data_IF_331380736150
#
_entry.id   IF_331380736150
#
_cell.length_a   1.000
_cell.length_b   1.000
_cell.length_c   1.000
_cell.angle_alpha   90.00
_cell.angle_beta   90.00
_cell.angle_gamma   90.00
#
_symmetry.space_group_name_H-M   'P 1'
#
loop_
_entity.id
_entity.type
_entity.pdbx_description
1 polymer ?
#
# COMPACT_ATOMS: atom_id res chain seq x y z
N UNK A 1 19.13 74.41 -57.25
CA UNK A 1 19.87 74.04 -56.04
C UNK A 1 18.79 74.10 -55.31
N UNK A 2 17.55 73.90 -55.30
CA UNK A 2 17.01 72.76 -55.30
C UNK A 2 17.02 71.91 -53.95
N UNK A 3 15.93 71.39 -53.56
CA UNK A 3 15.32 70.38 -52.65
C UNK A 3 16.23 69.32 -51.68
N UNK A 4 15.62 69.34 -50.18
CA UNK A 4 14.55 68.93 -49.90
C UNK A 4 14.71 68.74 -48.44
N UNK A 5 13.87 68.42 -47.50
CA UNK A 5 13.61 68.22 -46.00
C UNK A 5 13.50 66.87 -46.01
N UNK A 6 14.32 66.24 -44.88
CA UNK A 6 13.95 65.37 -44.25
C UNK A 6 13.78 64.92 -42.69
N UNK A 7 12.15 64.33 -42.51
CA UNK A 7 11.38 63.47 -41.56
C UNK A 7 12.54 63.12 -40.29
N UNK A 8 11.89 63.97 -39.09
CA UNK A 8 12.10 63.76 -37.79
C UNK A 8 10.81 62.93 -37.44
N UNK A 9 10.64 61.22 -37.56
CA UNK A 9 9.58 60.72 -37.20
C UNK A 9 10.46 60.21 -35.69
N UNK A 10 9.02 60.79 -34.93
CA UNK A 10 8.81 60.67 -33.13
C UNK A 10 8.63 59.12 -33.32
N UNK A 11 9.36 58.26 -32.43
CA UNK A 11 9.37 56.91 -32.21
C UNK A 11 8.29 57.00 -30.77
N UNK A 12 6.91 57.18 -30.88
CA UNK A 12 5.86 56.83 -30.06
C UNK A 12 6.44 55.33 -29.40
N UNK A 13 6.86 55.33 -27.66
CA UNK A 13 7.05 54.78 -27.11
C UNK A 13 5.23 54.39 -26.00
N UNK A 14 4.41 53.51 -27.46
CA UNK A 14 3.43 53.27 -26.62
C UNK A 14 3.20 51.80 -26.15
N UNK A 15 2.96 51.93 -24.84
CA UNK A 15 2.58 50.82 -23.77
C UNK A 15 2.58 49.50 -23.97
N UNK A 16 3.48 48.80 -24.09
CA UNK A 16 3.02 47.26 -23.74
C UNK A 16 2.92 46.59 -22.12
N UNK A 17 1.54 46.57 -22.12
CA UNK A 17 0.75 45.74 -20.54
C UNK A 17 1.28 45.04 -20.59
N UNK A 18 2.01 44.26 -19.71
CA UNK A 18 2.46 42.63 -19.65
C UNK A 18 0.80 42.18 -19.54
N UNK A 19 0.92 41.82 -20.62
CA UNK A 19 -0.55 40.20 -20.27
C UNK A 19 -0.47 39.91 -19.00
N UNK A 20 -1.64 40.11 -18.60
CA UNK A 20 -1.89 39.09 -17.45
C UNK A 20 -1.82 38.34 -17.48
N UNK A 21 -0.99 37.73 -16.84
CA UNK A 21 -0.66 35.98 -16.90
C UNK A 21 -2.24 35.31 -15.99
N UNK A 22 -3.04 34.62 -16.89
CA UNK A 22 -4.16 33.86 -16.13
C UNK A 22 -3.45 33.01 -15.38
N UNK A 23 -3.51 33.32 -13.81
CA UNK A 23 -3.51 31.78 -12.91
C UNK A 23 -4.73 30.94 -13.41
N UNK A 24 -3.77 30.20 -13.75
CA UNK A 24 -5.05 28.55 -13.92
C UNK A 24 -5.15 28.50 -12.63
N UNK A 25 -6.60 28.33 -12.42
CA UNK A 25 -6.80 27.66 -11.06
C UNK A 25 -6.59 26.42 -10.84
N UNK A 26 -5.74 25.85 -9.72
CA UNK A 26 -5.17 24.76 -9.09
C UNK A 26 -6.15 24.09 -8.38
N UNK A 27 -7.34 23.97 -8.83
CA UNK A 27 -8.38 23.63 -8.87
C UNK A 27 -9.40 22.83 -9.67
N UNK A 28 -9.17 22.54 -11.07
CA UNK A 28 -10.11 21.69 -11.82
C UNK A 28 -8.89 20.52 -11.87
N UNK A 29 -8.30 19.51 -11.67
CA UNK A 29 -7.54 18.63 -11.86
C UNK A 29 -8.79 17.68 -12.56
N UNK A 30 -8.86 17.47 -14.08
CA UNK A 30 -9.85 17.32 -14.96
C UNK A 30 -10.42 15.92 -14.46
N UNK A 31 -11.42 15.44 -14.31
CA UNK A 31 -12.06 14.28 -13.68
C UNK A 31 -11.14 13.03 -14.37
N UNK A 32 -10.52 12.36 -13.85
CA UNK A 32 -9.32 11.70 -14.33
C UNK A 32 -9.81 10.69 -15.20
N UNK A 33 -9.61 11.03 -16.52
CA UNK A 33 -10.30 9.59 -17.85
C UNK A 33 -11.75 9.02 -17.08
N UNK A 34 -12.98 9.18 -17.49
CA UNK A 34 -13.99 8.68 -17.44
C UNK A 34 -14.25 7.54 -17.80
N UNK A 35 -13.38 7.13 -19.03
CA UNK A 35 -13.33 5.67 -19.85
C UNK A 35 -12.46 5.07 -19.50
N UNK A 36 -11.61 4.73 -18.42
CA UNK A 36 -10.59 4.08 -18.01
C UNK A 36 -10.65 4.12 -16.47
N UNK A 37 -11.30 3.91 -15.50
CA UNK A 37 -11.41 3.51 -13.86
C UNK A 37 -11.03 2.98 -13.62
N UNK A 38 -10.09 1.92 -12.85
CA UNK A 38 -10.04 0.79 -11.92
C UNK A 38 -11.19 0.92 -11.03
N UNK A 39 -11.74 1.36 -10.19
CA UNK A 39 -12.54 1.36 -9.26
C UNK A 39 -13.44 0.41 -9.30
N UNK A 40 -13.82 0.24 -10.07
CA UNK A 40 -15.21 -0.59 -10.66
C UNK A 40 -14.66 -2.38 -10.39
N UNK A 41 -13.05 -2.61 -11.14
CA UNK A 41 -12.45 -4.17 -11.29
C UNK A 41 -12.59 -4.53 -9.96
N UNK A 42 -12.83 -5.94 -10.10
CA UNK A 42 -13.41 -7.20 -8.64
C UNK A 42 -12.39 -7.95 -9.38
N UNK A 43 -12.48 -8.86 -10.86
CA UNK A 43 -11.31 -9.87 -10.98
C UNK A 43 -10.39 -9.84 -12.26
N UNK A 44 -9.56 -11.05 -12.08
CA UNK A 44 -8.44 -10.94 -13.02
C UNK A 44 -8.92 -10.75 -14.47
N UNK A 45 -10.06 -10.89 -14.76
CA UNK A 45 -10.32 -10.67 -16.38
C UNK A 45 -10.77 -9.65 -16.54
N UNK A 46 -11.36 -8.66 -15.45
CA UNK A 46 -12.15 -7.29 -15.45
C UNK A 46 -10.93 -6.19 -15.35
N UNK A 47 -9.56 -6.51 -14.44
CA UNK A 47 -8.29 -6.03 -14.54
C UNK A 47 -7.41 -5.82 -15.80
N UNK A 48 -7.56 -6.78 -16.67
CA UNK A 48 -7.03 -7.19 -18.41
C UNK A 48 -8.39 -6.50 -19.14
N UNK A 49 -8.87 -6.57 -18.87
CA UNK A 49 -10.52 -5.86 -19.86
C UNK A 49 -9.93 -4.21 -19.44
N UNK A 50 -9.73 -3.41 -17.93
CA UNK A 50 -9.11 -2.44 -18.05
C UNK A 50 -7.90 -1.86 -18.10
N UNK A 51 -6.98 -2.78 -18.35
CA UNK A 51 -5.92 -2.35 -19.23
C UNK A 51 -5.73 -2.04 -20.52
N UNK A 52 -6.68 -3.17 -20.96
CA UNK A 52 -6.71 -2.67 -22.71
C UNK A 52 -7.75 -1.48 -22.90
N UNK A 53 -8.45 -1.21 -22.13
CA UNK A 53 -9.14 0.23 -21.93
C UNK A 53 -8.05 1.48 -22.07
N UNK A 54 -7.60 1.08 -20.95
CA UNK A 54 -6.70 2.28 -20.69
C UNK A 54 -5.62 2.78 -21.94
N UNK A 55 -5.18 1.45 -22.71
CA UNK A 55 -4.39 1.58 -23.51
C UNK A 55 -4.74 1.75 -24.56
N UNK A 56 -6.10 1.75 -25.03
CA UNK A 56 -6.89 2.54 -25.91
C UNK A 56 -7.18 3.81 -26.26
N UNK A 57 -8.08 3.99 -24.86
CA UNK A 57 -7.79 5.68 -24.34
C UNK A 57 -6.57 6.12 -24.43
N UNK A 58 -5.66 5.59 -24.03
CA UNK A 58 -4.17 6.16 -24.55
C UNK A 58 -3.92 6.47 -26.09
N UNK A 59 -4.43 6.26 -26.80
CA UNK A 59 -4.48 6.34 -28.48
C UNK A 59 -3.56 5.12 -28.96
N UNK A 60 -3.73 3.89 -28.18
CA UNK A 60 -3.01 2.65 -28.59
C UNK A 60 -1.56 2.45 -28.91
N UNK A 61 -0.74 2.75 -28.00
CA UNK A 61 0.53 3.23 -28.41
C UNK A 61 0.83 1.23 -28.73
N UNK A 62 1.91 1.33 -29.58
CA UNK A 62 2.02 -0.29 -29.77
C UNK A 62 3.38 -0.67 -28.88
N UNK A 63 3.63 -2.31 -28.66
CA UNK A 63 3.97 -2.44 -27.48
C UNK A 63 5.48 -1.99 -27.62
N UNK A 64 6.38 -1.72 -28.76
CA UNK A 64 7.56 -1.50 -28.89
C UNK A 64 7.88 -0.33 -28.16
N UNK A 65 6.70 0.79 -28.33
CA UNK A 65 6.68 2.32 -27.64
C UNK A 65 6.14 2.12 -26.27
N UNK A 66 5.88 1.18 -25.52
CA UNK A 66 5.17 1.30 -24.48
C UNK A 66 6.81 0.23 -23.49
N UNK A 67 7.45 -0.20 -24.11
CA UNK A 67 8.63 -1.08 -23.98
C UNK A 67 9.49 0.32 -23.58
N UNK A 68 9.97 0.89 -24.46
CA UNK A 68 10.89 1.79 -24.59
C UNK A 68 10.46 2.87 -23.33
N UNK A 69 9.37 3.36 -23.01
CA UNK A 69 8.45 4.24 -22.10
C UNK A 69 8.56 4.13 -20.71
N UNK A 70 8.56 2.46 -20.69
CA UNK A 70 8.98 1.58 -19.83
C UNK A 70 10.67 1.65 -19.06
N UNK A 71 11.67 1.66 -20.10
CA UNK A 71 12.36 1.71 -19.32
C UNK A 71 13.43 2.94 -19.34
N UNK A 72 12.80 4.23 -19.24
CA UNK A 72 13.21 5.47 -19.36
C UNK A 72 12.99 5.99 -17.95
N UNK A 73 12.82 5.11 -16.67
CA UNK A 73 13.11 5.18 -15.39
C UNK A 73 13.19 6.84 -15.15
N UNK A 74 12.81 7.63 -14.70
CA UNK A 74 13.31 8.79 -13.30
C UNK A 74 13.40 8.52 -12.06
N UNK A 75 14.43 7.90 -11.67
CA UNK A 75 14.90 7.77 -10.55
C UNK A 75 14.89 6.86 -9.68
N UNK A 76 15.24 6.74 -8.38
CA UNK A 76 15.42 5.89 -7.29
C UNK A 76 14.24 4.46 -7.84
N UNK A 77 13.20 4.40 -7.84
CA UNK A 77 12.38 3.52 -7.93
C UNK A 77 12.45 2.61 -9.27
N UNK A 78 12.93 1.67 -9.04
CA UNK A 78 13.27 0.56 -10.42
C UNK A 78 11.65 0.43 -10.73
N UNK A 79 11.50 0.39 -11.83
CA UNK A 79 10.29 0.07 -12.61
C UNK A 79 10.83 -1.44 -13.39
N UNK A 80 9.84 -2.63 -13.22
CA UNK A 80 10.03 -3.30 -14.10
C UNK A 80 9.45 -3.30 -15.61
N UNK A 81 11.00 -3.25 -16.26
CA UNK A 81 11.23 -3.26 -18.29
C UNK A 81 9.77 -4.10 -18.42
N UNK A 82 9.37 -3.95 -19.74
CA UNK A 82 8.05 -4.69 -20.30
C UNK A 82 8.25 -5.20 -21.46
N UNK A 83 8.57 -6.26 -21.39
CA UNK A 83 8.98 -7.14 -23.16
C UNK A 83 7.50 -7.18 -23.86
N UNK A 84 7.63 -6.75 -25.17
CA UNK A 84 6.84 -6.76 -25.73
C UNK A 84 5.96 -7.86 -25.41
N UNK A 85 6.58 -8.69 -26.03
CA UNK A 85 5.76 -10.39 -25.93
C UNK A 85 5.09 -10.71 -24.57
N UNK A 86 5.50 -10.26 -23.05
CA UNK A 86 5.04 -10.76 -22.41
C UNK A 86 3.49 -9.19 -22.29
N UNK A 87 3.78 -7.92 -22.22
CA UNK A 87 2.37 -7.30 -22.66
C UNK A 87 1.75 -7.58 -23.83
N UNK A 88 2.05 -8.58 -24.77
CA UNK A 88 0.93 -8.87 -25.25
C UNK A 88 0.47 -10.52 -24.91
N UNK A 89 1.28 -11.09 -23.85
CA UNK A 89 0.26 -12.85 -23.29
C UNK A 89 -0.51 -11.95 -22.25
N UNK A 90 -0.30 -10.75 -21.47
CA UNK A 90 -1.02 -10.54 -20.31
C UNK A 90 -2.34 -10.05 -21.02
N UNK A 91 -2.18 -8.98 -21.89
CA UNK A 91 -3.35 -8.15 -22.56
C UNK A 91 -4.17 -8.88 -23.45
N UNK A 92 -3.29 -10.41 -23.80
CA UNK A 92 -4.39 -11.20 -24.24
C UNK A 92 -4.72 -12.29 -23.34
N UNK A 93 -4.79 -12.05 -22.31
CA UNK A 93 -5.51 -12.88 -21.36
C UNK A 93 -4.87 -14.60 -21.34
N UNK A 94 -3.88 -14.58 -21.52
CA UNK A 94 -3.07 -16.01 -22.06
C UNK A 94 -2.73 -16.69 -20.73
N UNK A 95 -2.66 -15.53 -19.52
CA UNK A 95 -2.34 -15.51 -18.29
C UNK A 95 -3.55 -15.98 -17.13
N UNK A 96 -4.71 -15.58 -17.59
CA UNK A 96 -5.53 -16.19 -16.83
C UNK A 96 -5.39 -17.64 -15.97
N UNK A 97 -6.07 -17.66 -14.77
CA UNK A 97 -6.95 -16.61 -14.07
C UNK A 97 -6.13 -16.29 -13.40
N UNK A 98 -4.60 -16.35 -13.45
CA UNK A 98 -3.60 -15.66 -11.95
C UNK A 98 -4.04 -14.36 -12.36
N UNK A 99 -4.23 -13.30 -11.70
CA UNK A 99 -3.72 -11.95 -11.74
C UNK A 99 -2.64 -11.24 -12.29
N UNK A 100 -2.37 -10.19 -13.50
CA UNK A 100 -1.14 -9.71 -13.57
C UNK A 100 0.00 -9.20 -11.93
N UNK A 101 1.47 -9.22 -12.38
CA UNK A 101 2.07 -8.61 -11.11
C UNK A 101 1.29 -7.11 -11.09
N UNK A 102 1.87 -6.85 -9.77
CA UNK A 102 2.03 -5.44 -9.30
C UNK A 102 2.97 -4.43 -10.51
N UNK A 103 3.97 -4.88 -10.28
CA UNK A 103 5.15 -4.34 -11.10
C UNK A 103 5.02 -4.35 -12.52
N UNK A 104 4.46 -5.41 -13.03
CA UNK A 104 3.92 -5.09 -14.37
C UNK A 104 2.78 -4.19 -14.60
N UNK A 105 1.83 -3.81 -13.64
CA UNK A 105 0.49 -2.90 -13.75
C UNK A 105 0.98 -1.64 -13.40
N UNK A 106 1.70 -1.47 -12.88
CA UNK A 106 2.50 0.06 -12.74
C UNK A 106 2.74 0.27 -13.96
N UNK A 107 4.38 -0.47 -14.65
CA UNK A 107 4.98 0.19 -15.41
C UNK A 107 4.02 0.01 -16.64
N UNK A 108 3.08 -0.75 -16.64
CA UNK A 108 2.38 -0.48 -18.36
C UNK A 108 1.03 0.49 -17.97
N UNK A 109 0.81 1.00 -16.97
CA UNK A 109 -0.03 2.14 -16.45
C UNK A 109 0.95 3.24 -16.88
N UNK A 110 1.58 3.35 -16.29
CA UNK A 110 2.91 4.71 -16.32
C UNK A 110 3.33 4.52 -17.94
N UNK A 111 3.81 4.00 -18.56
CA UNK A 111 3.77 4.01 -20.02
C UNK A 111 2.92 4.32 -20.99
N UNK A 112 1.50 3.66 -20.82
CA UNK A 112 0.12 4.34 -21.22
C UNK A 112 0.03 5.60 -21.05
N UNK A 113 0.13 6.61 -20.11
CA UNK A 113 0.26 7.60 -19.14
C UNK A 113 1.29 8.69 -20.22
N UNK A 114 2.10 8.43 -20.29
CA UNK A 114 3.14 9.15 -20.77
C UNK A 114 3.17 9.17 -22.32
N UNK A 115 2.51 8.05 -22.90
CA UNK A 115 2.71 7.48 -24.59
C UNK A 115 1.40 8.98 -25.03
N UNK A 116 0.79 9.34 -24.20
CA UNK A 116 -0.21 10.49 -23.89
C UNK A 116 0.33 11.85 -23.77
N UNK A 117 1.50 11.92 -23.13
CA UNK A 117 1.90 13.07 -22.77
C UNK A 117 1.61 13.71 -21.32
N UNK A 118 0.88 12.88 -20.04
CA UNK A 118 0.57 13.07 -18.84
C UNK A 118 1.78 13.62 -18.18
N UNK A 119 1.87 14.64 -16.92
CA UNK A 119 2.66 14.81 -16.02
C UNK A 119 3.16 13.60 -15.04
N UNK A 120 4.20 14.16 -14.35
CA UNK A 120 5.15 13.33 -13.59
C UNK A 120 3.74 12.99 -12.31
N UNK A 121 3.06 14.23 -11.75
CA UNK A 121 1.95 14.20 -11.02
C UNK A 121 1.22 13.11 -11.03
N UNK A 122 0.30 13.89 -12.28
CA UNK A 122 -0.79 13.17 -12.82
C UNK A 122 -0.77 11.63 -12.61
N UNK A 123 0.50 11.64 -13.46
CA UNK A 123 0.96 9.60 -13.49
C UNK A 123 0.98 9.11 -12.48
N UNK A 124 1.64 9.71 -11.09
CA UNK A 124 1.26 9.02 -10.31
C UNK A 124 0.03 9.11 -9.71
N UNK A 125 -0.80 9.46 -9.43
CA UNK A 125 -2.02 9.54 -8.84
C UNK A 125 -2.80 8.64 -9.89
N UNK A 126 -2.77 8.54 -10.58
CA UNK A 126 -3.75 7.26 -11.65
C UNK A 126 -2.93 6.02 -11.25
N UNK A 127 -1.58 5.67 -11.28
CA UNK A 127 -0.83 4.74 -10.75
C UNK A 127 -1.37 4.23 -9.19
N UNK A 128 -1.65 4.65 -8.51
CA UNK A 128 -2.06 5.00 -7.01
C UNK A 128 -3.63 4.12 -6.95
N UNK A 129 -4.54 4.41 -7.92
CA UNK A 129 -5.68 3.97 -8.29
C UNK A 129 -5.87 2.81 -8.43
N UNK A 130 -5.01 2.82 -9.61
CA UNK A 130 -4.90 1.45 -10.22
C UNK A 130 -4.43 0.33 -9.35
N UNK A 131 -2.87 0.63 -7.95
CA UNK A 131 -2.55 -0.27 -6.76
C UNK A 131 -3.93 -0.67 -6.10
N UNK A 132 -4.45 0.01 -6.16
CA UNK A 132 -5.50 0.32 -5.26
C UNK A 132 -7.04 -0.86 -5.82
N UNK A 133 -6.92 -0.69 -7.16
CA UNK A 133 -8.05 -1.88 -7.33
C UNK A 133 -7.33 -3.04 -7.56
N UNK A 134 -5.99 -3.48 -8.37
CA UNK A 134 -4.67 -4.42 -7.96
C UNK A 134 -4.80 -5.16 -7.02
N UNK A 135 -4.99 -4.68 -5.75
CA UNK A 135 -5.36 -5.33 -4.42
C UNK A 135 -6.41 -5.83 -4.16
N UNK A 136 -7.64 -4.99 -4.63
CA UNK A 136 -9.04 -5.80 -4.26
C UNK A 136 -9.34 -7.41 -5.24
N UNK A 137 -8.31 -7.31 -6.15
CA UNK A 137 -8.35 -8.44 -7.19
C UNK A 137 -7.59 -9.37 -6.51
N UNK A 138 -6.67 -8.79 -5.97
CA UNK A 138 -5.58 -10.26 -5.09
C UNK A 138 -6.05 -11.02 -4.41
N UNK A 139 -6.97 -10.43 -3.37
CA UNK A 139 -7.33 -10.46 -2.16
C UNK A 139 -8.33 -11.97 -2.49
N UNK A 140 -9.46 -11.46 -3.80
CA UNK A 140 -10.58 -12.69 -4.07
C UNK A 140 -9.98 -13.67 -4.76
N UNK A 141 -8.95 -13.36 -5.35
CA UNK A 141 -8.35 -14.78 -6.12
C UNK A 141 -7.01 -15.67 -4.86
N UNK A 142 -6.35 -14.98 -4.03
CA UNK A 142 -6.10 -15.70 -2.98
C UNK A 142 -7.08 -16.51 -1.77
N UNK A 143 -8.18 -15.95 -1.52
CA UNK A 143 -9.25 -16.89 -0.91
C UNK A 143 -9.53 -18.07 -1.53
N UNK A 144 -8.87 -19.39 -0.91
CA UNK A 144 -9.03 -20.73 -0.95
C UNK A 144 -10.59 -20.78 -1.53
N UNK A 145 -11.19 -21.73 -2.32
CA UNK A 145 -12.53 -21.89 -2.47
C UNK A 145 -12.65 -22.26 -1.06
N UNK A 146 -13.50 -21.94 -0.45
CA UNK A 146 -14.00 -22.65 0.31
C UNK A 146 -14.14 -23.95 1.07
N UNK A 147 -13.63 -24.91 1.45
CA UNK A 147 -13.49 -26.30 1.63
C UNK A 147 -15.04 -26.76 1.19
N UNK A 148 -15.46 -27.12 0.50
CA UNK A 148 -16.55 -27.93 0.21
C UNK A 148 -17.08 -28.93 1.52
N UNK A 149 -17.44 -28.61 2.33
CA UNK A 149 -17.63 -29.12 3.63
C UNK A 149 -19.06 -30.37 2.97
N UNK A 150 -18.64 -30.98 2.59
CA UNK A 150 -19.37 -32.50 1.97
C UNK A 150 -20.76 -32.10 2.61
N UNK A 151 -21.55 -31.68 1.38
CA UNK A 151 -22.79 -31.62 2.01
C UNK A 151 -23.31 -32.66 2.48
N UNK A 152 -24.14 -32.36 3.73
CA UNK A 152 -24.49 -33.72 4.15
C UNK A 152 -25.77 -33.99 3.14
N UNK A 153 -25.81 -35.08 2.54
CA UNK A 153 -26.42 -36.25 2.02
C UNK A 153 -28.02 -36.31 3.18
N UNK A 154 -28.52 -35.50 3.30
CA UNK A 154 -29.92 -35.66 3.47
C UNK A 154 -29.92 -36.93 3.27
N UNK A 155 -30.93 -38.06 4.71
CA UNK A 155 -30.91 -39.04 4.46
C UNK A 155 -32.28 -39.28 3.37
N UNK A 156 -32.08 -39.89 1.99
CA UNK A 156 -33.23 -39.89 1.13
C UNK A 156 -33.94 -41.07 1.91
N UNK A 157 -34.81 -41.60 2.05
CA UNK A 157 -35.69 -42.38 3.03
C UNK A 157 -36.31 -43.43 2.11
N UNK A 158 -35.13 -44.64 1.63
CA UNK A 158 -35.27 -45.69 0.82
C UNK A 158 -35.74 -46.83 1.84
N UNK A 159 -36.70 -47.40 1.50
CA UNK A 159 -37.43 -49.08 2.42
C UNK A 159 -36.76 -49.76 1.10
N UNK A 160 -36.58 -51.00 2.10
CA UNK A 160 -36.79 -52.37 1.57
C UNK A 160 -36.20 -52.90 0.06
N UNK A 161 -35.85 -54.11 0.21
CA UNK A 161 -34.79 -55.09 0.22
C UNK A 161 -34.34 -55.92 -0.55
N UNK A 162 -33.26 -56.60 -0.19
CA UNK A 162 -32.51 -57.73 -0.80
C UNK A 162 -32.06 -57.92 -2.29
N UNK A 163 -30.84 -58.03 -2.52
CA UNK A 163 -29.80 -59.08 -2.65
C UNK A 163 -28.71 -59.25 -2.33
N UNK A 164 -28.00 -59.95 -2.03
CA UNK A 164 -26.74 -60.44 -1.60
C UNK A 164 -25.59 -60.64 -3.22
N UNK A 165 -24.76 -60.26 -2.95
CA UNK A 165 -23.47 -61.49 -3.57
C UNK A 165 -22.03 -60.93 -3.47
N UNK A 166 -21.48 -61.60 -2.74
CA UNK A 166 -19.70 -61.86 -2.74
C UNK A 166 -18.85 -61.59 -3.87
N UNK A 167 -17.65 -60.56 -3.76
CA UNK A 167 -16.41 -61.09 -3.96
C UNK A 167 -15.34 -60.10 -3.57
N UNK A 168 -14.43 -60.21 -2.56
CA UNK A 168 -13.35 -61.14 -2.61
C UNK A 168 -12.54 -60.65 -3.92
N UNK A 169 -10.82 -60.59 -3.60
CA UNK A 169 -10.18 -60.18 -3.23
C UNK A 169 -9.45 -59.52 -3.39
N UNK A 170 -8.19 -58.80 -3.13
CA UNK A 170 -6.37 -59.29 -2.89
C UNK A 170 -6.06 -58.43 -4.54
N UNK A 171 -5.26 -57.24 -4.24
CA UNK A 171 -3.66 -57.49 -4.96
C UNK A 171 -3.16 -56.39 -3.57
N UNK A 172 -2.10 -56.78 -2.63
CA UNK A 172 -1.01 -55.52 -2.21
C UNK A 172 -0.03 -55.97 -3.26
N UNK A 173 1.22 -54.95 -2.89
CA UNK A 173 2.35 -54.79 -2.82
C UNK A 173 3.30 -54.52 -4.64
N UNK A 174 3.55 -53.58 -5.11
CA UNK A 174 5.31 -53.42 -5.61
C UNK A 174 5.51 -52.00 -5.62
N UNK A 175 6.20 -51.79 -4.59
CA UNK A 175 7.07 -50.43 -4.36
C UNK A 175 8.36 -50.75 -3.76
N UNK A 176 9.57 -51.05 -4.73
CA UNK A 176 10.71 -51.32 -4.49
C UNK A 176 11.34 -50.81 -6.00
N UNK A 177 12.86 -49.86 -5.29
CA UNK A 177 13.48 -49.43 -6.98
C UNK A 177 13.17 -48.35 -7.41
N UNK A 178 13.99 -47.08 -7.08
CA UNK A 178 15.16 -46.63 -6.49
C UNK A 178 16.21 -46.09 -7.68
N UNK A 179 16.37 -45.05 -7.86
CA UNK A 179 17.18 -44.83 -8.35
C UNK A 179 18.09 -43.15 -7.47
N UNK A 180 19.23 -42.85 -6.76
CA UNK A 180 19.91 -41.81 -6.82
C UNK A 180 20.96 -41.79 -7.31
N UNK A 181 20.74 -40.85 -8.26
CA UNK A 181 22.33 -39.88 -8.69
C UNK A 181 21.97 -38.44 -7.88
N UNK A 182 23.06 -38.29 -7.64
CA UNK A 182 23.74 -36.62 -7.19
C UNK A 182 24.02 -35.97 -8.53
N UNK A 183 23.63 -34.44 -8.07
CA UNK A 183 24.74 -33.57 -8.86
C UNK A 183 25.99 -33.01 -8.09
N UNK A 184 27.12 -33.25 -7.96
CA UNK A 184 28.04 -32.19 -7.07
C UNK A 184 28.40 -31.08 -8.18
N UNK A 185 28.50 -29.57 -7.57
CA UNK A 185 29.35 -28.82 -8.47
C UNK A 185 28.28 -27.69 -8.64
N UNK A 186 28.85 -26.65 -7.86
CA UNK A 186 30.06 -25.84 -8.56
C UNK A 186 30.04 -25.05 -7.38
N UNK A 187 31.13 -24.57 -6.48
CA UNK A 187 31.60 -23.62 -5.78
C UNK A 187 32.13 -22.41 -6.52
N UNK A 188 31.08 -20.89 -6.88
CA UNK A 188 31.83 -19.98 -7.27
C UNK A 188 32.71 -19.47 -6.10
N UNK A 189 33.54 -18.95 -5.62
CA UNK A 189 34.22 -17.91 -5.17
C UNK A 189 34.40 -17.11 -5.34
N UNK A 190 33.39 -15.83 -4.59
CA UNK A 190 33.31 -14.33 -4.95
C UNK A 190 34.02 -14.16 -4.06
N UNK A 191 35.31 -13.38 -5.10
CA UNK A 191 35.99 -12.56 -4.49
C UNK A 191 36.06 -10.97 -4.12
N UNK A 192 36.14 -10.37 -3.06
CA UNK A 192 36.10 -9.27 -2.64
C UNK A 192 36.89 -8.69 -3.31
N UNK A 193 36.47 -7.26 -3.81
CA UNK A 193 36.66 -6.05 -3.88
C UNK A 193 35.45 -4.79 -3.21
N UNK A 194 36.35 -4.59 -1.96
CA UNK A 194 35.71 -3.27 -1.37
C UNK A 194 34.53 -2.17 -1.17
N UNK A 195 34.32 -2.34 -0.10
CA UNK A 195 33.52 -0.89 0.82
C UNK A 195 33.31 -1.70 1.90
N UNK A 196 34.11 -1.06 3.18
CA UNK A 196 32.53 -1.77 4.34
C UNK A 196 32.17 -0.23 4.72
N UNK A 197 30.89 -0.70 4.29
CA UNK A 197 29.41 0.48 4.89
C UNK A 197 29.57 -0.49 5.93
N UNK A 198 29.99 0.22 7.30
CA UNK A 198 29.57 -0.65 8.27
C UNK A 198 27.75 0.06 8.48
N UNK A 199 27.17 -1.29 8.54
CA UNK A 199 25.70 -1.19 8.74
C UNK A 199 25.40 -0.32 10.14
N UNK A 200 25.25 1.08 10.41
CA UNK A 200 24.99 1.37 11.84
C UNK A 200 24.03 0.16 12.86
N UNK A 201 24.61 -0.40 13.46
CA UNK A 201 23.81 -1.48 13.88
C UNK A 201 23.37 -0.65 15.55
N UNK A 202 22.79 0.56 14.95
CA UNK A 202 22.01 0.86 15.94
C UNK A 202 20.65 0.29 16.50
N UNK A 203 20.48 -0.72 16.92
CA UNK A 203 19.45 -1.41 17.64
C UNK A 203 18.84 -0.90 18.54
N UNK A 204 17.72 0.05 18.08
CA UNK A 204 16.90 0.71 18.99
C UNK A 204 16.52 0.01 19.42
N UNK A 205 16.66 1.05 20.96
CA UNK A 205 16.42 -0.12 22.19
C UNK A 205 14.74 0.69 22.01
N UNK A 206 14.25 -0.75 21.87
CA UNK A 206 12.48 -0.60 21.82
C UNK A 206 11.88 0.06 23.01
N UNK A 207 11.13 0.75 23.37
CA UNK A 207 10.92 1.50 24.63
C UNK A 207 11.06 0.25 25.44
N UNK A 208 11.45 0.82 26.47
CA UNK A 208 11.62 -0.24 27.61
C UNK A 208 10.08 -0.20 28.35
N UNK A 209 9.28 -1.59 28.84
CA UNK A 209 8.05 -1.33 29.30
C UNK A 209 8.17 -0.50 30.27
N UNK A 210 6.54 0.37 30.73
CA UNK A 210 7.23 1.73 31.78
C UNK A 210 5.68 1.06 32.59
N UNK A 211 5.85 1.42 34.04
CA UNK A 211 4.89 1.28 34.97
C UNK A 211 3.99 2.32 34.15
N UNK A 212 2.17 1.60 34.60
CA UNK A 212 0.92 2.62 34.32
C UNK A 212 0.88 3.35 34.64
N UNK A 213 1.35 3.80 35.90
CA UNK A 213 1.00 5.41 36.96
C UNK A 213 1.90 6.22 36.87
N UNK A 214 3.09 5.98 35.86
CA UNK A 214 3.73 6.75 35.07
C UNK A 214 2.82 7.67 34.37
N UNK A 215 3.25 9.24 34.21
CA UNK A 215 2.13 10.31 33.56
C UNK A 215 2.74 10.49 32.64
N UNK A 216 1.62 10.59 31.57
CA UNK A 216 1.96 10.65 30.45
C UNK A 216 2.69 11.84 29.52
N UNK A 217 3.34 11.95 28.40
CA UNK A 217 3.83 12.43 27.84
C UNK A 217 3.46 13.79 28.22
N UNK A 218 3.94 14.61 28.61
CA UNK A 218 3.07 16.60 28.41
C UNK A 218 3.85 17.17 27.55
N UNK A 219 2.96 17.39 26.96
CA UNK A 219 2.91 18.53 25.33
C UNK A 219 1.59 19.14 25.00
N UNK A 220 1.80 19.57 23.44
CA UNK A 220 0.44 19.99 22.97
C UNK A 220 -0.09 19.23 22.00
N UNK A 221 -1.53 18.66 22.51
CA UNK A 221 -2.24 17.56 22.12
C UNK A 221 -1.96 17.45 20.66
N UNK A 222 -1.79 16.72 19.76
CA UNK A 222 -1.46 16.84 18.20
C UNK A 222 -3.25 15.54 17.88
N UNK A 223 -3.14 14.85 18.20
CA UNK A 223 -4.13 13.94 17.38
C UNK A 223 -5.64 14.38 18.04
N UNK A 224 -6.10 15.18 18.57
CA UNK A 224 -6.98 15.85 18.80
C UNK A 224 -7.76 15.52 20.09
N UNK A 225 -8.44 15.52 20.29
CA UNK A 225 -8.90 14.58 21.74
C UNK A 225 -10.03 13.65 20.80
N UNK A 226 -10.42 12.49 21.64
CA UNK A 226 -11.21 11.62 20.92
C UNK A 226 -12.50 11.78 21.04
N UNK A 227 -12.95 11.20 19.70
CA UNK A 227 -14.27 12.11 19.24
C UNK A 227 -14.70 13.05 19.06
N UNK A 228 -13.73 14.41 18.38
CA UNK A 228 -13.91 15.88 18.25
C UNK A 228 -13.15 15.23 16.91
N UNK A 229 -14.14 16.07 15.56
CA UNK A 229 -13.89 15.84 13.95
C UNK A 229 -12.44 16.93 14.23
N UNK A 230 -11.81 16.69 13.25
CA UNK A 230 -10.32 17.44 12.57
C UNK A 230 -11.80 18.49 11.41
N UNK A 231 -11.25 19.34 11.19
CA UNK A 231 -12.69 20.40 9.97
C UNK A 231 -11.46 19.65 8.85
N UNK A 232 -12.97 19.15 7.52
CA UNK A 232 -12.71 18.66 6.39
C UNK A 232 -12.55 17.28 6.22
N UNK A 233 -13.66 16.79 5.50
CA UNK A 233 -14.38 15.40 5.13
C UNK A 233 -13.46 14.79 4.55
N UNK A 234 -13.08 13.84 4.99
CA UNK A 234 -13.27 12.17 3.93
C UNK A 234 -12.99 10.91 5.13
N UNK A 235 -12.04 10.88 6.04
CA UNK A 235 -11.87 9.71 6.60
C UNK A 235 -12.91 9.27 8.21
N UNK A 236 -12.76 8.13 8.48
CA UNK A 236 -13.50 8.57 10.07
C UNK A 236 -12.74 8.79 10.73
N UNK A 237 -13.80 9.60 12.01
CA UNK A 237 -13.37 10.68 12.87
C UNK A 237 -12.38 9.64 13.62
N UNK A 238 -12.72 8.82 14.00
CA UNK A 238 -11.68 7.94 14.81
C UNK A 238 -11.05 6.85 14.44
N UNK A 239 -10.16 6.11 14.95
CA UNK A 239 -9.38 4.40 14.95
C UNK A 239 -10.53 3.93 13.54
N UNK A 240 -9.84 3.69 12.46
CA UNK A 240 -10.25 2.87 11.19
C UNK A 240 -9.61 1.69 11.25
N UNK A 241 -9.94 0.46 10.65
CA UNK A 241 -8.89 -0.94 10.07
C UNK A 241 -8.96 -0.38 8.45
N UNK A 242 -7.88 -1.07 7.73
CA UNK A 242 -8.11 -0.75 6.19
C UNK A 242 -8.44 -2.18 5.80
N UNK A 243 -9.09 -2.83 6.30
CA UNK A 243 -9.68 -4.42 5.68
C UNK A 243 -10.84 -4.33 7.01
N UNK A 244 -11.87 -5.37 6.66
CA UNK A 244 -13.00 -5.59 7.05
C UNK A 244 -13.14 -6.54 7.76
N UNK A 245 -11.98 -7.68 8.04
CA UNK A 245 -11.83 -8.77 8.49
C UNK A 245 -11.62 -8.78 9.91
N UNK A 246 -10.70 -7.16 10.14
CA UNK A 246 -10.29 -6.83 11.10
C UNK A 246 -11.83 -6.37 12.54
N UNK A 247 -11.99 -7.48 13.23
CA UNK A 247 -13.26 -6.48 14.16
C UNK A 247 -12.38 -4.89 14.92
N UNK A 248 -13.12 -3.86 14.65
CA UNK A 248 -12.19 -3.10 15.70
C UNK A 248 -13.75 -2.29 16.33
N UNK A 249 -13.00 -2.13 17.64
CA UNK A 249 -13.83 -1.42 18.65
C UNK A 249 -13.50 -0.04 19.23
N UNK A 250 -14.35 1.18 18.92
CA UNK A 250 -13.31 2.05 19.32
C UNK A 250 -14.36 3.02 20.39
N UNK A 251 -13.61 3.33 21.30
CA UNK A 251 -14.24 4.69 22.28
C UNK A 251 -13.09 5.80 22.66
N UNK A 252 -13.39 6.74 23.47
CA UNK A 252 -12.67 7.66 24.19
C UNK A 252 -11.12 7.54 24.52
N UNK A 253 -11.27 5.98 25.04
CA UNK A 253 -9.70 6.19 25.64
C UNK A 253 -8.89 4.75 24.80
N UNK A 254 -8.90 4.63 23.65
CA UNK A 254 -8.45 3.94 22.54
C UNK A 254 -9.48 3.16 21.65
N UNK A 255 -8.68 1.60 21.71
CA UNK A 255 -9.09 0.48 20.44
C UNK A 255 -9.04 -0.61 21.12
N UNK A 256 -10.25 -1.54 20.78
CA UNK A 256 -9.89 -2.94 20.92
C UNK A 256 -9.94 -3.55 19.37
N UNK A 257 -8.95 -4.53 18.94
CA UNK A 257 -8.59 -4.88 17.75
C UNK A 257 -8.59 -6.81 18.04
N UNK A 258 -10.03 -7.21 16.87
CA UNK A 258 -9.53 -8.69 16.92
C UNK A 258 -9.17 -8.76 15.79
N UNK A 259 -8.06 -9.19 15.65
CA UNK A 259 -6.87 -9.99 14.34
C UNK A 259 -6.87 -11.53 13.84
N UNK A 260 -7.55 -11.75 12.91
CA UNK A 260 -8.00 -12.74 12.42
C UNK A 260 -6.73 -13.52 11.70
N UNK A 261 -6.82 -15.06 11.85
CA UNK A 261 -5.76 -15.17 10.57
C UNK A 261 -5.18 -15.42 9.13
N UNK A 262 -4.27 -15.55 8.76
CA UNK A 262 -4.46 -15.25 7.34
C UNK A 262 -3.34 -13.66 6.86
N UNK A 263 -3.43 -13.15 7.38
CA UNK A 263 -2.26 -11.99 7.71
C UNK A 263 -0.83 -12.62 7.18
N UNK A 264 -0.19 -12.56 6.08
CA UNK A 264 1.61 -12.88 6.18
C UNK A 264 2.18 -11.67 6.12
N UNK A 265 1.50 -10.31 6.09
CA UNK A 265 2.62 -8.99 6.18
C UNK A 265 1.98 -7.96 7.07
N UNK A 266 2.79 -7.58 7.93
CA UNK A 266 2.34 -6.45 8.92
C UNK A 266 1.42 -5.55 8.87
N UNK A 267 1.11 -4.92 7.63
CA UNK A 267 0.61 -3.93 6.46
C UNK A 267 -0.88 -4.63 5.75
N UNK A 268 -1.26 -5.56 6.36
CA UNK A 268 -2.04 -5.99 5.81
C UNK A 268 -3.36 -6.05 6.67
N UNK A 269 -3.10 -6.04 7.85
CA UNK A 269 -4.07 -5.29 8.95
C UNK A 269 -3.43 -4.34 9.93
N UNK A 270 -4.12 -3.29 9.93
CA UNK A 270 -3.89 -2.23 10.00
C UNK A 270 -4.90 -1.16 10.73
N UNK A 271 -4.50 -0.77 12.36
CA UNK A 271 -5.57 0.25 13.10
C UNK A 271 -4.62 1.68 12.86
N UNK A 272 -5.40 2.30 12.19
CA UNK A 272 -5.41 3.98 11.66
C UNK A 272 -5.99 4.89 11.83
N UNK A 273 -5.30 5.90 12.77
CA UNK A 273 -5.52 7.36 12.98
C UNK A 273 -4.91 8.49 12.10
N UNK A 274 -5.53 9.16 11.32
CA UNK A 274 -5.74 10.22 10.46
C UNK A 274 -5.41 11.46 10.93
N UNK A 275 -5.32 12.60 10.15
CA UNK A 275 -5.54 13.69 9.84
C UNK A 275 -4.71 14.37 11.39
N UNK A 276 -3.56 14.23 11.51
CA UNK A 276 -2.18 14.52 12.15
C UNK A 276 -1.55 15.78 11.56
N UNK A 277 -1.97 16.58 12.65
CA UNK A 277 -0.44 17.74 12.15
C UNK A 277 0.79 17.76 12.41
N UNK A 278 1.84 17.20 11.50
CA UNK A 278 3.42 17.03 12.06
C UNK A 278 3.93 18.59 11.17
N UNK A 279 5.26 19.13 11.78
CA UNK A 279 5.97 20.38 11.64
C UNK A 279 7.33 19.91 11.45
N UNK A 280 7.87 19.55 9.96
CA UNK A 280 9.09 18.78 10.02
C UNK A 280 10.25 19.79 10.64
N UNK A 281 10.74 19.08 11.19
CA UNK A 281 12.00 19.47 11.87
C UNK A 281 11.05 19.44 13.79
N UNK A 282 10.38 18.95 14.14
CA UNK A 282 9.90 19.28 15.17
C UNK A 282 9.96 17.99 16.07
N UNK A 283 10.37 18.11 17.49
CA UNK A 283 10.21 16.96 18.31
C UNK A 283 8.72 16.57 19.01
N UNK A 284 8.57 15.29 19.02
CA UNK A 284 7.52 14.84 19.55
C UNK A 284 7.55 13.73 20.16
N UNK A 285 6.40 13.13 20.83
CA UNK A 285 6.28 11.69 21.87
C UNK A 285 4.89 11.32 21.77
N UNK A 286 5.14 10.08 21.03
CA UNK A 286 3.93 9.01 20.99
C UNK A 286 3.85 8.08 22.38
N UNK A 287 3.27 8.46 23.32
CA UNK A 287 2.90 7.46 23.95
C UNK A 287 1.12 6.65 24.24
N UNK A 288 1.31 5.46 24.41
CA UNK A 288 0.27 4.81 24.62
C UNK A 288 0.33 3.29 25.06
N UNK A 289 -0.51 2.81 25.57
CA UNK A 289 -0.50 1.79 27.00
C UNK A 289 -1.10 0.35 25.77
N UNK A 290 -0.23 -0.58 25.54
CA UNK A 290 -1.15 -1.90 25.03
C UNK A 290 -0.83 -3.14 25.29
N UNK A 291 -1.96 -3.88 25.87
CA UNK A 291 -2.10 -5.28 25.71
C UNK A 291 -2.70 -6.51 24.74
N UNK A 292 -2.13 -7.66 24.08
CA UNK A 292 -2.68 -8.39 23.86
C UNK A 292 -2.97 -9.91 24.87
N UNK A 293 -4.23 -10.35 24.06
CA UNK A 293 -4.31 -12.20 24.75
C UNK A 293 -2.98 -13.19 24.78
N UNK A 294 -1.60 -12.51 23.93
CA UNK A 294 -0.47 -13.17 23.94
C UNK A 294 0.49 -12.77 23.18
N UNK A 295 1.44 -12.75 23.56
CA UNK A 295 3.12 -12.18 23.28
C UNK A 295 2.35 -11.68 21.53
N UNK A 296 2.98 -10.83 20.90
CA UNK A 296 2.88 -10.68 19.40
C UNK A 296 4.00 -9.42 19.26
N UNK A 297 4.32 -9.42 18.32
CA UNK A 297 5.47 -7.96 17.82
C UNK A 297 4.34 -7.44 16.28
N UNK A 298 3.95 -6.07 17.14
CA UNK A 298 3.87 -5.15 16.53
C UNK A 298 4.46 -4.12 15.82
N UNK A 299 4.16 -3.50 14.77
CA UNK A 299 4.92 -2.51 14.23
C UNK A 299 4.00 -0.78 14.34
N UNK A 300 4.57 0.24 14.83
CA UNK A 300 3.85 1.34 15.29
C UNK A 300 4.70 2.18 14.20
N UNK A 301 4.26 3.34 13.21
CA UNK A 301 4.56 4.05 12.96
C UNK A 301 3.61 5.62 12.67
N UNK A 302 4.29 6.39 12.57
CA UNK A 302 3.71 8.14 12.33
C UNK A 302 4.71 8.36 10.80
N UNK A 303 3.71 8.92 10.05
CA UNK A 303 4.06 9.20 8.65
C UNK A 303 3.19 10.74 7.78
N UNK A 304 3.63 10.57 7.19
CA UNK A 304 3.31 11.82 6.44
C UNK A 304 2.59 10.30 5.19
N UNK A 305 0.98 10.80 4.53
CA UNK A 305 0.38 10.12 3.78
C UNK A 305 0.39 10.48 2.67
N UNK A 306 0.94 11.41 2.18
CA UNK A 306 0.59 11.90 1.25
C UNK A 306 1.97 11.49 -0.23
N UNK A 307 1.59 10.83 -1.46
CA UNK A 307 2.38 10.34 -2.30
C UNK A 307 2.98 11.73 -2.36
N UNK A 308 4.52 11.41 -3.20
CA UNK A 308 4.61 10.33 -3.43
C UNK A 308 5.75 9.61 -2.26
N UNK A 309 6.07 10.10 -1.32
CA UNK A 309 6.91 9.95 -0.33
C UNK A 309 6.90 9.12 1.07
N UNK A 310 5.45 8.50 1.05
CA UNK A 310 5.13 8.12 2.40
C UNK A 310 6.33 7.83 3.42
N UNK A 311 6.61 9.04 3.93
CA UNK A 311 7.75 9.38 4.70
C UNK A 311 7.57 9.15 6.13
N UNK A 312 8.15 8.14 6.91
CA UNK A 312 7.70 7.82 8.71
C UNK A 312 8.36 8.81 8.94
N UNK A 313 8.16 9.53 10.09
CA UNK A 313 9.13 10.21 11.35
C UNK A 313 9.14 9.48 12.20
N UNK A 314 8.38 8.36 12.44
CA UNK A 314 8.33 6.96 13.10
C UNK A 314 8.45 5.72 12.87
N UNK A 315 9.01 4.76 13.01
CA UNK A 315 8.81 2.99 12.31
C UNK A 315 9.62 2.29 13.53
N UNK A 316 8.34 1.98 14.42
CA UNK A 316 9.13 0.77 15.87
C UNK A 316 8.52 -0.37 15.88
N UNK A 317 9.34 -1.58 16.08
CA UNK A 317 8.75 -2.95 16.53
C UNK A 317 8.15 -3.03 18.02
N UNK A 318 7.56 -2.94 18.08
CA UNK A 318 6.72 -2.98 19.71
C UNK A 318 6.44 -4.64 20.43
N UNK A 319 6.83 -5.19 20.92
CA UNK A 319 6.66 -6.40 21.89
C UNK A 319 5.17 -5.79 22.51
N UNK A 320 3.93 -6.53 22.21
CA UNK A 320 3.16 -6.35 23.10
C UNK A 320 2.97 -7.92 24.19
N UNK A 321 2.78 -7.64 24.96
CA UNK A 321 2.38 -9.19 26.15
C UNK A 321 1.20 -8.85 26.47
N UNK A 322 1.12 -9.94 27.58
CA UNK A 322 -0.06 -10.11 28.12
C UNK A 322 -1.02 -8.98 29.11
N UNK A 323 0.22 -8.54 29.88
CA UNK A 323 0.09 -7.58 30.60
C UNK A 323 0.46 -5.84 30.29
N UNK A 324 -0.71 -5.05 30.39
CA UNK A 324 -0.92 -4.06 30.28
C UNK A 324 0.42 -3.30 30.36
N UNK A 325 1.26 -2.62 29.25
CA UNK A 325 2.60 -1.87 29.25
C UNK A 325 2.16 -0.51 28.83
N UNK A 326 3.16 1.00 28.79
CA UNK A 326 2.51 2.03 28.72
C UNK A 326 4.31 1.63 27.65
N UNK A 327 4.25 2.39 26.56
CA UNK A 327 5.39 2.27 25.92
C UNK A 327 5.31 4.21 25.17
N UNK A 328 6.76 4.67 25.06
CA UNK A 328 6.62 5.86 24.88
C UNK A 328 7.81 6.15 23.78
N UNK A 329 7.58 7.09 22.79
CA UNK A 329 8.88 7.27 21.60
C UNK A 329 8.81 8.62 21.59
N UNK A 330 9.73 9.09 21.55
CA UNK A 330 10.23 9.78 20.80
C UNK A 330 10.97 10.23 19.66
N UNK A 331 10.44 10.95 18.90
CA UNK A 331 11.15 10.99 17.69
C UNK A 331 10.99 12.71 16.75
N UNK A 332 11.61 12.72 16.07
CA UNK A 332 11.82 14.03 15.05
C UNK A 332 10.60 13.77 13.89
N UNK A 333 10.12 15.04 13.42
CA UNK A 333 9.39 14.61 12.23
C UNK A 333 10.09 15.19 11.09
N UNK A 334 10.40 14.22 10.10
CA UNK A 334 10.91 14.35 8.60
C UNK A 334 10.11 15.07 7.87
N UNK A 335 9.22 15.70 7.94
CA UNK A 335 8.22 15.92 6.98
C UNK A 335 6.97 16.72 7.85
N UNK A 336 6.65 18.11 6.94
CA UNK A 336 5.03 18.71 7.36
C UNK A 336 4.25 17.98 6.53
N UNK A 337 3.18 17.73 7.73
CA UNK A 337 2.14 17.38 7.37
C UNK A 337 0.78 18.03 8.22
N UNK A 338 -0.35 19.14 7.01
CA UNK A 338 -0.82 19.93 8.14
C UNK A 338 -2.01 19.31 8.48
N UNK A 339 -2.92 18.23 7.48
CA UNK A 339 -4.10 17.40 7.53
C UNK A 339 -3.67 15.93 7.02
N UNK A 340 -2.20 15.56 6.57
CA UNK A 340 -1.89 14.43 6.07
C UNK A 340 -1.44 13.56 6.85
N UNK A 341 -0.89 14.07 7.86
CA UNK A 341 -0.27 12.88 8.67
C UNK A 341 -1.32 11.79 9.63
N UNK A 342 -0.35 10.36 10.01
CA UNK A 342 -1.40 9.48 10.30
C UNK A 342 -0.38 8.70 11.50
N UNK A 343 -0.81 8.08 12.36
CA UNK A 343 -0.19 7.06 13.50
C UNK A 343 -1.12 5.78 12.78
N UNK A 344 0.01 4.22 12.52
CA UNK A 344 -0.40 3.40 12.49
C UNK A 344 0.16 2.48 13.35
N UNK A 345 -0.80 1.43 13.38
CA UNK A 345 -0.68 0.42 14.53
C UNK A 345 -1.21 -0.84 13.28
N UNK A 346 0.23 -1.17 12.80
CA UNK A 346 0.09 -3.01 11.79
C UNK A 346 0.63 -4.09 12.26
N UNK A 347 -0.55 -4.75 12.75
CA UNK A 347 -0.80 -6.16 13.16
C UNK A 347 -1.43 -6.92 12.49
N UNK A 348 -0.94 -7.14 11.33
CA UNK A 348 -0.75 -8.44 10.51
C UNK A 348 0.65 -9.03 10.98
N UNK A 349 0.78 -10.26 9.61
CA UNK A 349 1.57 -11.35 10.44
C UNK A 349 1.77 -12.12 12.06
N UNK A 350 0.90 -11.78 13.02
CA UNK A 350 1.41 -12.77 14.10
C UNK A 350 0.34 -13.52 14.22
N UNK A 351 -0.67 -13.95 13.16
CA UNK A 351 -1.61 -14.83 13.46
C UNK A 351 -2.67 -14.43 14.43
N UNK A 352 -3.89 -15.21 14.67
CA UNK A 352 -5.33 -14.42 15.01
C UNK A 352 -5.05 -13.82 16.83
N UNK A 353 -5.30 -13.08 16.70
CA UNK A 353 -5.14 -12.49 18.55
C UNK A 353 -6.29 -11.19 18.45
N UNK A 354 -6.53 -11.00 19.73
CA UNK A 354 -6.97 -9.91 20.22
C UNK A 354 -5.69 -9.06 20.81
N UNK A 355 -6.15 -7.58 20.61
CA UNK A 355 -5.13 -6.37 21.30
C UNK A 355 -6.10 -5.31 21.39
N UNK A 356 -5.42 -4.85 22.88
CA UNK A 356 -6.28 -3.06 23.07
C UNK A 356 -5.43 -2.18 23.21
N UNK A 357 -5.65 -1.56 22.69
CA UNK A 357 -4.59 -0.13 22.51
C UNK A 357 -5.31 1.13 23.72
N UNK A 358 -4.78 1.63 24.50
CA UNK A 358 -5.26 2.60 25.36
C UNK A 358 -4.57 3.93 25.34
N UNK A 359 -5.26 4.87 25.73
CA UNK A 359 -4.66 6.27 25.96
C UNK A 359 -3.51 6.79 24.90
N UNK A 360 -3.81 6.39 23.54
CA UNK A 360 -3.06 7.07 22.36
C UNK A 360 -3.15 8.47 22.25
N UNK A 361 -1.57 8.85 22.37
CA UNK A 361 -1.60 10.54 22.56
C UNK A 361 -0.16 10.82 21.96
N UNK A 362 -0.29 11.46 20.90
CA UNK A 362 0.73 12.25 20.55
C UNK A 362 1.07 13.81 20.46
N UNK A 363 2.39 14.24 21.23
CA UNK A 363 2.28 15.53 21.76
C UNK A 363 3.64 15.82 21.12
N UNK A 364 3.33 17.22 20.57
CA UNK A 364 4.69 17.85 20.35
C UNK A 364 5.63 18.22 22.16
N UNK A 365 6.99 18.09 21.87
CA UNK A 365 7.80 18.41 22.83
C UNK A 365 8.93 19.77 22.55
N UNK A 366 9.24 19.96 23.97
CA UNK A 366 10.13 21.41 23.46
C UNK A 366 11.49 20.81 23.39
#
# INVERSE_FOLDING_TARGET
>A
MDMRPENHRVVDRGDRHPASGSRVGLHDVPPATADADPAPVRTPVELVGELNRLRTWAGQPSLRRLEKLSGESLGEGATELLPSSTTSEVLAGKRLPRPPRLAFVESFVTACLRARGLDGDTVEQVVDRWRAAWRVVQVKHTTPPEPFLPQATSPERQAGPRRARLAAAVCAAVFATGVVVGVAGTRMTHDDIGHPVTPATGRTRGAVCRPLDQPHATGALIMGAPGTPPTGEEYPRDWWANVPDVELVTDTDGFTAVVPRGFTLPWQAIVIRSAITLTAGHHYSLDFVATANRPVDIHVRVQDKTPPRYQPSLVESVPVGITPCRRTYNFTAGATSETTGEVTFQLGAQGAYTIMVEDPILVEIK
#
